data_IF_425003515963
#
_entry.id   IF_425003515963
#
_cell.length_a   1.000
_cell.length_b   1.000
_cell.length_c   1.000
_cell.angle_alpha   90.00
_cell.angle_beta   90.00
_cell.angle_gamma   90.00
#
_symmetry.space_group_name_H-M   'P 1'
#
loop_
_entity.id
_entity.type
_entity.pdbx_description
1 polymer ?
#
# COMPACT_ATOMS: atom_id res chain seq x y z
N UNK A 1 -0.64 9.49 -3.69
CA UNK A 1 0.16 9.88 -2.23
C UNK A 1 -0.53 11.48 -1.75
N UNK A 2 -0.83 12.48 -2.87
CA UNK A 2 -1.77 13.78 -2.40
C UNK A 2 -2.96 13.95 -1.58
N UNK A 3 -4.05 13.00 -1.81
CA UNK A 3 -5.02 12.76 -0.97
C UNK A 3 -5.11 11.87 0.02
N UNK A 4 -4.25 10.88 0.38
CA UNK A 4 -3.86 9.92 1.38
C UNK A 4 -3.20 11.29 2.33
N UNK A 5 -1.72 11.96 2.01
CA UNK A 5 -1.51 13.28 2.82
C UNK A 5 -2.36 14.03 3.15
N UNK A 6 -3.39 14.35 2.31
CA UNK A 6 -4.27 15.19 2.90
C UNK A 6 -5.35 14.79 4.16
N UNK A 7 -5.61 13.49 3.32
CA UNK A 7 -6.98 12.85 4.45
C UNK A 7 -6.14 12.45 6.21
N UNK A 8 -4.68 12.08 5.82
CA UNK A 8 -3.77 12.46 7.63
C UNK A 8 -3.72 13.08 8.00
N UNK A 9 -3.34 14.84 7.23
CA UNK A 9 -3.26 15.97 7.95
C UNK A 9 -4.94 16.61 8.35
N UNK A 10 -5.85 16.01 7.73
CA UNK A 10 -7.03 16.49 8.36
C UNK A 10 -7.44 15.60 9.53
N UNK A 11 -7.24 14.48 9.79
CA UNK A 11 -7.21 13.72 10.72
C UNK A 11 -6.19 14.10 11.64
N UNK A 12 -4.88 14.02 11.50
CA UNK A 12 -4.48 14.65 12.61
C UNK A 12 -4.60 16.25 13.24
N UNK A 13 -5.40 16.90 12.56
CA UNK A 13 -5.91 18.13 13.06
C UNK A 13 -7.00 18.04 13.89
N UNK A 14 -8.16 17.35 13.51
CA UNK A 14 -8.89 16.99 14.21
C UNK A 14 -8.84 16.28 15.24
N UNK A 15 -7.69 15.13 15.50
CA UNK A 15 -7.31 14.98 16.88
C UNK A 15 -6.54 15.65 17.57
N UNK A 16 -6.21 16.77 16.89
CA UNK A 16 -5.28 17.96 17.77
C UNK A 16 -6.38 18.72 18.58
N UNK A 17 -7.53 19.22 17.94
CA UNK A 17 -8.29 20.00 18.24
C UNK A 17 -9.22 19.13 20.00
N UNK A 18 -8.94 17.98 20.03
CA UNK A 18 -9.72 17.00 20.84
C UNK A 18 -8.89 16.87 21.72
N UNK A 19 -7.42 17.81 21.84
CA UNK A 19 -6.50 17.31 22.92
C UNK A 19 -5.53 15.99 22.75
N UNK A 20 -5.43 15.34 21.46
CA UNK A 20 -4.43 14.99 21.31
C UNK A 20 -4.88 13.48 20.96
N UNK A 21 -4.63 12.33 20.77
CA UNK A 21 -4.74 11.31 21.04
C UNK A 21 -5.14 10.58 22.57
N UNK A 22 -6.61 9.90 22.04
CA UNK A 22 -7.67 9.95 23.06
C UNK A 22 -7.70 8.69 23.97
N UNK A 23 -6.29 7.47 23.20
CA UNK A 23 -6.00 6.25 23.35
C UNK A 23 -5.09 7.12 24.33
N UNK A 24 -4.80 5.62 25.66
CA UNK A 24 -3.65 5.61 26.30
C UNK A 24 -2.70 4.40 25.87
N UNK A 25 -3.33 4.02 24.49
CA UNK A 25 -2.64 2.34 24.16
C UNK A 25 -1.30 2.95 23.58
N UNK A 26 -0.20 3.42 24.61
CA UNK A 26 1.43 3.47 23.64
C UNK A 26 1.70 2.92 23.10
N UNK A 27 0.83 1.71 22.90
CA UNK A 27 1.76 0.26 21.88
C UNK A 27 2.07 0.51 20.74
N UNK A 28 1.96 1.93 20.08
CA UNK A 28 2.12 2.84 18.49
C UNK A 28 3.45 3.43 18.90
N UNK A 29 4.46 3.62 18.42
CA UNK A 29 5.05 4.61 18.36
C UNK A 29 4.46 6.17 17.83
N UNK A 30 4.30 6.90 18.40
CA UNK A 30 3.74 8.64 18.07
C UNK A 30 2.37 8.40 18.62
N UNK A 31 1.69 7.78 19.57
CA UNK A 31 0.51 7.33 20.02
C UNK A 31 -0.31 7.02 19.41
N UNK A 32 -1.11 7.77 18.71
CA UNK A 32 -2.14 7.04 17.68
C UNK A 32 -1.69 6.51 16.27
N UNK A 33 -2.42 5.31 16.49
CA UNK A 33 -1.91 4.67 14.65
C UNK A 33 -2.39 5.13 13.45
N UNK A 34 -1.77 5.63 12.84
CA UNK A 34 -1.62 5.90 11.37
C UNK A 34 -1.33 5.42 10.48
N UNK A 35 -2.33 4.81 9.95
CA UNK A 35 -1.95 3.44 8.56
C UNK A 35 -2.56 3.85 7.69
N UNK A 36 -1.43 3.38 6.95
CA UNK A 36 -1.35 2.82 5.40
C UNK A 36 -1.72 2.03 4.91
N UNK A 37 -2.47 1.67 3.62
CA UNK A 37 -2.22 0.09 3.30
C UNK A 37 -2.01 0.12 1.74
N UNK A 38 -1.10 -0.82 1.65
CA UNK A 38 -0.16 -1.02 0.36
C UNK A 38 -0.03 -2.61 -0.30
N UNK A 39 -0.29 -2.61 -1.64
CA UNK A 39 -0.10 -3.53 -2.40
C UNK A 39 1.52 -3.91 -2.49
N UNK A 40 2.17 -5.12 -2.03
CA UNK A 40 3.56 -5.04 -1.83
C UNK A 40 3.74 -6.50 -2.85
N UNK A 41 5.23 -6.67 -3.75
CA UNK A 41 5.39 -7.24 -3.74
C UNK A 41 6.72 -7.18 -4.63
N UNK A 42 7.78 -8.58 -3.74
CA UNK A 42 9.23 -8.55 -3.67
C UNK A 42 9.74 -9.57 -4.20
N UNK A 43 10.53 -9.46 -4.86
CA UNK A 43 11.34 -10.16 -6.00
C UNK A 43 12.81 -10.07 -5.80
N UNK A 44 13.39 -10.99 -6.61
CA UNK A 44 15.13 -10.71 -6.25
C UNK A 44 15.61 -9.70 -6.97
N UNK A 45 14.75 -9.24 -7.86
CA UNK A 45 14.35 -8.01 -9.11
C UNK A 45 13.66 -7.07 -8.98
N UNK A 46 13.38 -6.23 -9.85
CA UNK A 46 12.46 -5.37 -10.22
C UNK A 46 12.01 -5.67 -10.81
N UNK A 47 12.65 -5.78 -12.00
CA UNK A 47 11.95 -6.74 -13.18
C UNK A 47 11.03 -7.98 -13.12
N UNK A 48 11.52 -9.00 -11.99
CA UNK A 48 11.09 -10.10 -11.25
C UNK A 48 9.48 -10.03 -10.62
N UNK A 49 10.03 -8.76 -10.21
CA UNK A 49 8.41 -8.29 -9.33
C UNK A 49 7.68 -7.67 -10.02
N UNK A 50 7.96 -7.06 -10.98
CA UNK A 50 6.64 -6.61 -12.13
C UNK A 50 6.15 -7.72 -12.66
N UNK A 51 7.15 -8.72 -13.36
CA UNK A 51 6.51 -9.62 -14.04
C UNK A 51 5.61 -10.78 -13.65
N UNK A 52 5.26 -11.18 -12.21
CA UNK A 52 4.04 -11.45 -11.55
C UNK A 52 3.17 -10.68 -11.29
N UNK A 53 3.73 -9.43 -10.54
CA UNK A 53 2.51 -8.31 -9.98
C UNK A 53 1.64 -7.87 -11.00
N UNK A 54 2.42 -7.58 -12.59
CA UNK A 54 1.22 -7.16 -12.89
C UNK A 54 -0.06 -7.87 -13.61
N UNK A 55 0.58 -9.00 -14.31
CA UNK A 55 -0.90 -9.63 -14.35
C UNK A 55 -1.68 -9.77 -13.62
N UNK A 56 -1.39 -10.36 -11.91
CA UNK A 56 -1.83 -10.40 -11.04
C UNK A 56 -2.81 -9.21 -9.90
N UNK A 57 -2.28 -7.96 -10.36
CA UNK A 57 -3.02 -6.91 -10.19
C UNK A 57 -3.89 -6.18 -11.46
N UNK A 58 -3.74 -6.05 -12.22
CA UNK A 58 -4.38 -5.95 -13.49
C UNK A 58 -5.92 -6.72 -13.49
N UNK A 59 -5.89 -8.13 -13.07
CA UNK A 59 -7.02 -9.24 -12.83
C UNK A 59 -7.95 -8.56 -11.44
N UNK A 60 -7.25 -8.26 -10.17
CA UNK A 60 -7.49 -7.65 -9.86
C UNK A 60 -8.47 -6.61 -9.29
N UNK A 61 -7.84 -5.60 -10.48
CA UNK A 61 -8.42 -4.09 -10.67
C UNK A 61 -9.47 -4.83 -11.69
N UNK A 62 -9.85 -5.22 -12.47
CA UNK A 62 -10.83 -5.79 -13.15
C UNK A 62 -12.23 -6.61 -12.49
N UNK A 63 -11.25 -7.50 -11.25
CA UNK A 63 -12.67 -7.95 -10.77
C UNK A 63 -13.26 -6.87 -9.55
N UNK A 64 -12.56 -6.01 -9.04
CA UNK A 64 -12.91 -4.73 -8.20
C UNK A 64 -13.59 -4.11 -8.89
N UNK A 65 -13.81 -3.63 -10.39
CA UNK A 65 -14.49 -2.96 -11.31
C UNK A 65 -15.33 -3.97 -11.72
N UNK A 66 -15.77 -4.92 -11.75
CA UNK A 66 -16.35 -5.71 -12.58
C UNK A 66 -18.16 -5.72 -12.07
N UNK A 67 -18.35 -5.41 -11.11
CA UNK A 67 -19.88 -5.00 -10.64
C UNK A 67 -20.28 -3.65 -10.79
N UNK A 68 -19.39 -2.41 -10.76
CA UNK A 68 -19.79 -1.09 -11.03
C UNK A 68 -19.86 -1.29 -12.52
N UNK A 69 -18.91 -1.79 -13.86
CA UNK A 69 -18.92 -1.56 -15.12
C UNK A 69 -20.09 -2.76 -15.24
N UNK A 70 -21.04 -3.95 -14.63
CA UNK A 70 -22.27 -4.62 -14.61
C UNK A 70 -23.16 -3.52 -14.28
N UNK A 71 -23.35 -2.70 -13.40
CA UNK A 71 -24.31 -2.24 -13.17
C UNK A 71 -24.28 -0.29 -13.38
N UNK A 72 -23.65 -0.16 -14.41
CA UNK A 72 -23.31 1.25 -14.98
C UNK A 72 -23.01 2.06 -14.19
N UNK A 73 -22.53 2.17 -12.97
CA UNK A 73 -22.19 3.00 -11.99
C UNK A 73 -20.59 3.63 -13.10
N UNK A 74 -20.79 4.72 -13.53
CA UNK A 74 -19.82 5.47 -14.17
C UNK A 74 -18.98 6.25 -13.51
N UNK A 75 -19.39 7.13 -12.29
CA UNK A 75 -18.71 7.81 -11.63
C UNK A 75 -18.41 7.74 -10.53
N UNK A 76 -18.78 6.21 -10.06
CA UNK A 76 -17.59 5.76 -8.30
C UNK A 76 -16.06 5.96 -9.09
N UNK A 77 -15.16 6.60 -8.41
CA UNK A 77 -13.83 6.21 -8.05
C UNK A 77 -13.99 4.79 -7.13
N UNK A 78 -13.39 3.79 -6.98
CA UNK A 78 -13.27 3.11 -6.29
C UNK A 78 -12.57 3.68 -4.51
N UNK A 79 -13.18 3.29 -3.51
CA UNK A 79 -12.47 3.72 -2.16
C UNK A 79 -10.86 3.86 -2.09
N UNK A 80 -10.57 3.14 -3.43
CA UNK A 80 -9.48 3.50 -2.93
C UNK A 80 -8.21 4.34 -3.91
N UNK A 81 -9.14 5.34 -4.55
CA UNK A 81 -8.59 6.21 -5.34
C UNK A 81 -8.11 5.39 -6.78
N UNK A 82 -8.93 4.58 -6.75
CA UNK A 82 -7.99 3.87 -8.64
C UNK A 82 -8.84 4.36 -9.13
N UNK A 83 -8.28 5.13 -10.38
CA UNK A 83 -9.16 5.94 -11.45
C UNK A 83 -9.87 4.49 -11.94
N UNK A 84 -10.86 4.70 -12.75
CA UNK A 84 -11.64 3.65 -13.77
C UNK A 84 -10.43 3.32 -15.13
N UNK A 85 -10.34 2.18 -14.90
CA UNK A 85 -9.40 2.24 -16.11
C UNK A 85 -8.14 1.52 -15.65
N UNK A 86 -7.61 1.94 -14.29
CA UNK A 86 -6.63 1.71 -14.12
C UNK A 86 -6.00 0.62 -14.17
N UNK A 87 -4.93 0.45 -14.28
CA UNK A 87 -3.18 -0.86 -14.93
C UNK A 87 -2.68 -0.76 -13.29
N UNK A 88 -1.98 -2.09 -13.78
CA UNK A 88 -0.56 -2.27 -12.64
C UNK A 88 0.37 -0.74 -12.53
N UNK A 89 1.09 -0.31 -13.98
CA UNK A 89 1.43 0.85 -14.09
C UNK A 89 1.08 2.42 -13.43
N UNK A 90 -0.29 2.33 -13.44
CA UNK A 90 -0.13 3.35 -13.22
C UNK A 90 -0.73 3.51 -11.27
N UNK A 91 -0.83 2.50 -10.68
CA UNK A 91 -1.00 2.06 -9.69
C UNK A 91 0.21 2.16 -9.01
N UNK A 92 1.10 1.66 -10.00
CA UNK A 92 2.98 1.95 -9.43
C UNK A 92 3.14 3.15 -9.44
N UNK A 93 3.03 4.04 -10.57
CA UNK A 93 3.10 5.52 -10.87
C UNK A 93 2.50 6.66 -9.29
N UNK A 94 0.76 5.99 -8.99
CA UNK A 94 0.27 6.82 -7.78
C UNK A 94 0.93 6.25 -6.70
N UNK A 95 1.87 5.68 -6.76
CA UNK A 95 2.55 4.41 -5.41
C UNK A 95 1.10 3.82 -4.41
N UNK A 96 0.38 3.65 -5.30
CA UNK A 96 -0.61 2.62 -4.08
C UNK A 96 -0.01 0.85 -4.54
N UNK A 97 1.07 0.80 -5.13
CA UNK A 97 1.64 -0.95 -5.25
C UNK A 97 2.89 -0.77 -5.75
N UNK A 98 3.53 -1.25 -4.36
CA UNK A 98 4.99 -1.24 -4.38
C UNK A 98 5.51 -2.32 -4.75
N UNK A 99 6.31 -2.69 -6.17
CA UNK A 99 6.94 -4.08 -6.63
C UNK A 99 8.06 -3.58 -6.73
N UNK A 100 9.01 -4.57 -6.42
CA UNK A 100 10.51 -4.59 -6.72
C UNK A 100 11.63 -5.37 -6.21
N UNK A 101 12.78 -5.28 -5.88
CA UNK A 101 14.26 -5.50 -4.94
C UNK A 101 13.56 -5.30 -3.77
N UNK A 102 13.98 -5.56 -3.05
CA UNK A 102 14.21 -5.25 -1.04
C UNK A 102 14.67 -4.09 -1.46
N UNK A 103 15.60 -3.90 -1.98
CA UNK A 103 16.37 -1.83 -1.55
C UNK A 103 15.03 -1.32 -2.33
N UNK A 104 14.65 -1.60 -3.38
CA UNK A 104 13.17 -0.45 -3.80
C UNK A 104 12.21 -0.55 -3.14
N UNK A 105 12.02 -1.80 -2.69
CA UNK A 105 10.76 -1.95 -2.02
C UNK A 105 11.21 -0.67 -0.57
N UNK A 106 12.32 -0.81 0.42
CA UNK A 106 12.67 -0.62 1.69
C UNK A 106 12.67 1.25 1.01
N UNK A 107 13.13 1.11 0.10
CA UNK A 107 12.95 2.75 -0.06
C UNK A 107 12.20 3.86 -0.42
N UNK A 108 11.41 2.75 -0.95
CA UNK A 108 9.70 3.43 -1.42
C UNK A 108 9.03 3.59 -0.09
N UNK A 109 8.80 3.01 0.64
CA UNK A 109 8.19 2.51 2.08
C UNK A 109 8.82 3.59 2.78
N UNK A 110 9.77 3.96 3.15
CA UNK A 110 10.62 4.98 3.77
C UNK A 110 10.08 6.69 3.29
N UNK A 111 10.16 6.21 1.96
CA UNK A 111 9.79 7.14 1.87
C UNK A 111 8.38 8.00 1.96
N UNK A 112 7.32 7.23 2.10
CA UNK A 112 5.69 7.17 2.26
C UNK A 112 5.79 7.27 3.87
N UNK A 113 6.74 6.43 4.67
CA UNK A 113 6.63 6.89 6.37
C UNK A 113 7.11 8.28 6.45
N UNK A 114 8.04 8.92 5.76
CA UNK A 114 8.39 10.33 5.67
C UNK A 114 7.55 11.31 5.23
N UNK A 115 7.09 10.93 4.11
CA UNK A 115 6.22 11.81 3.52
C UNK A 115 4.93 12.13 4.38
N UNK A 116 4.15 11.07 4.30
CA UNK A 116 3.06 11.00 5.72
C UNK A 116 3.11 11.34 7.06
N UNK A 117 4.11 10.82 7.23
CA UNK A 117 4.46 10.54 9.19
C UNK A 117 3.31 9.56 9.49
N UNK A 118 3.14 8.44 8.39
CA UNK A 118 2.63 7.10 9.34
C UNK A 118 3.29 5.97 10.18
N UNK A 119 2.89 5.52 11.40
CA UNK A 119 3.70 4.37 11.91
C UNK A 119 3.15 3.22 12.01
N UNK A 120 2.05 2.98 11.01
CA UNK A 120 1.48 1.41 10.86
C UNK A 120 1.18 1.41 9.62
N UNK A 121 1.56 0.02 8.96
CA UNK A 121 1.71 -0.29 7.52
C UNK A 121 0.78 -1.48 7.62
N UNK A 122 -0.22 -1.90 6.70
CA UNK A 122 -1.11 -2.73 6.28
C UNK A 122 -0.35 -3.09 4.96
N UNK A 123 -0.22 -4.77 4.75
CA UNK A 123 0.26 -4.78 3.45
C UNK A 123 -0.76 -6.29 2.85
N UNK A 124 -0.95 -6.25 1.47
CA UNK A 124 -1.13 -7.65 0.95
C UNK A 124 -0.20 -7.68 0.22
N UNK A 125 -0.03 -9.11 0.86
CA UNK A 125 1.23 -9.72 -0.47
C UNK A 125 0.85 -10.78 -1.10
N UNK A 126 -0.10 -11.35 -0.96
CA UNK A 126 -0.96 -11.62 -2.13
C UNK A 126 -2.15 -11.28 -2.93
N UNK A 127 -2.56 -11.71 -3.87
CA UNK A 127 -3.35 -10.89 -4.68
C UNK A 127 -3.82 -11.53 -6.40
N UNK A 128 -4.80 -12.27 -6.71
CA UNK A 128 -5.19 -12.42 -8.04
C UNK A 128 -4.46 -13.65 -8.30
N UNK A 129 -3.68 -13.35 -9.49
CA UNK A 129 -3.67 -14.81 -10.21
C UNK A 129 -1.89 -15.28 -9.48
N UNK A 130 -1.40 -14.60 -8.55
CA UNK A 130 -0.01 -14.74 -8.04
C UNK A 130 0.19 -16.71 -7.81
N UNK A 131 0.91 -17.10 -8.34
CA UNK A 131 1.39 -18.36 -7.56
C UNK A 131 1.62 -18.51 -5.80
N UNK A 132 1.39 -19.70 -5.70
CA UNK A 132 2.03 -19.79 -4.36
C UNK A 132 3.16 -19.50 -4.08
N UNK A 133 3.97 -19.69 -4.86
CA UNK A 133 5.39 -20.07 -4.95
C UNK A 133 6.30 -18.58 -4.54
N UNK A 134 5.22 -18.25 -5.36
CA UNK A 134 5.64 -16.26 -6.12
C UNK A 134 5.14 -15.40 -4.60
N UNK A 135 4.19 -15.88 -4.00
CA UNK A 135 3.56 -15.30 -2.93
C UNK A 135 4.46 -15.25 -1.85
N UNK A 136 5.22 -16.61 -1.32
CA UNK A 136 6.02 -17.27 -0.19
C UNK A 136 7.08 -16.55 -0.57
N UNK A 137 7.97 -16.52 -1.61
CA UNK A 137 9.27 -15.69 -2.10
C UNK A 137 9.40 -14.42 -1.76
N UNK A 138 8.00 -13.62 -2.52
CA UNK A 138 7.37 -11.83 -1.53
C UNK A 138 7.77 -11.90 -0.59
N UNK A 139 6.54 -13.45 0.45
CA UNK A 139 6.90 -12.99 1.60
C UNK A 139 8.14 -13.18 2.79
N UNK A 140 9.04 -13.70 2.02
CA UNK A 140 10.26 -14.60 2.82
C UNK A 140 11.24 -12.89 2.68
N UNK A 141 11.26 -12.59 1.26
CA UNK A 141 11.82 -11.44 1.04
C UNK A 141 11.71 -10.65 2.09
N UNK A 142 10.36 -10.13 1.67
CA UNK A 142 9.54 -8.90 2.83
C UNK A 142 9.92 -8.92 4.48
N UNK A 143 9.93 -10.37 5.03
CA UNK A 143 10.11 -10.53 6.05
C UNK A 143 11.58 -10.37 6.61
N UNK A 144 12.33 -11.08 5.69
CA UNK A 144 13.96 -10.90 5.98
C UNK A 144 14.49 -10.07 5.76
N UNK A 145 14.62 -9.23 4.74
CA UNK A 145 14.75 -7.77 3.90
C UNK A 145 14.27 -6.59 3.81
N UNK A 146 13.13 -6.58 4.19
CA UNK A 146 12.36 -5.57 4.41
C UNK A 146 12.01 -5.17 5.88
N UNK A 147 11.54 -5.85 6.50
CA UNK A 147 10.96 -5.72 8.03
C UNK A 147 11.79 -5.01 8.68
N UNK A 148 13.31 -5.74 8.76
CA UNK A 148 14.29 -5.42 9.87
C UNK A 148 14.64 -3.91 9.80
N UNK A 149 14.59 -3.33 8.24
CA UNK A 149 14.62 -2.02 7.87
C UNK A 149 13.87 -0.68 8.35
N UNK A 150 12.65 -1.50 8.43
CA UNK A 150 11.45 -0.71 8.67
C UNK A 150 11.11 -0.49 10.36
N UNK A 151 11.58 -1.74 11.36
CA UNK A 151 11.62 -1.60 12.21
C UNK A 151 12.97 -0.54 13.45
N UNK A 152 13.86 0.44 12.16
CA UNK A 152 14.42 0.71 12.99
C UNK A 152 14.04 2.80 12.43
N UNK A 153 13.08 2.87 12.37
CA UNK A 153 12.36 3.98 11.03
C UNK A 153 11.61 4.72 12.58
#
# INVERSE_FOLDING_TARGET
MATAKANIDAYKTALNKRGGPASPKAEFPGGAAIGVQQHIFVADTDAQAHRFAKPAMDIHLAHLNWLRVKHGETGLTSRLNVPRGANFEACVEDRTVIAGSPASVRAEIERQVRELGVNYLLTYLFLGTMSLADALRSLDLFRSEVMPHLAKL
#
